data_IF_935194458908
#
_entry.id   IF_935194458908
#
_cell.length_a   1.000
_cell.length_b   1.000
_cell.length_c   1.000
_cell.angle_alpha   90.00
_cell.angle_beta   90.00
_cell.angle_gamma   90.00
#
_symmetry.space_group_name_H-M   'P 1'
#
loop_
_entity.id
_entity.type
_entity.pdbx_description
1 polymer ?
#
# COMPACT_ATOMS: atom_id res chain seq x y z
N UNK A 1 21.85 -19.00 2.33
CA UNK A 1 20.59 -19.28 1.12
C UNK A 1 19.57 -19.04 2.12
N UNK A 2 19.47 -19.31 3.80
CA UNK A 2 18.30 -19.12 4.56
C UNK A 2 17.90 -17.73 4.87
N UNK A 3 18.67 -16.72 4.88
CA UNK A 3 18.56 -15.22 5.21
C UNK A 3 17.60 -14.87 3.76
N UNK A 4 17.92 -14.93 2.63
CA UNK A 4 17.83 -14.57 1.16
C UNK A 4 15.98 -15.29 1.42
N UNK A 5 15.76 -16.17 1.62
CA UNK A 5 14.62 -16.86 1.80
C UNK A 5 13.43 -16.20 2.70
N UNK A 6 14.48 -15.84 3.92
CA UNK A 6 13.62 -15.13 4.90
C UNK A 6 13.70 -13.65 4.24
N UNK A 7 14.08 -13.07 3.93
CA UNK A 7 13.83 -11.30 3.96
C UNK A 7 12.82 -11.48 1.97
N UNK A 8 12.95 -12.80 1.20
CA UNK A 8 11.56 -12.94 0.28
C UNK A 8 10.53 -13.02 0.97
N UNK A 9 10.22 -13.78 1.96
CA UNK A 9 9.04 -14.60 2.75
C UNK A 9 8.55 -13.15 2.73
N UNK A 10 8.98 -12.55 3.96
CA UNK A 10 9.17 -10.89 4.42
C UNK A 10 8.35 -10.28 3.91
N UNK A 11 9.33 -9.56 2.82
CA UNK A 11 8.74 -8.95 2.12
C UNK A 11 7.28 -9.26 0.89
N UNK A 12 7.39 -10.65 0.76
CA UNK A 12 6.36 -11.02 -0.33
C UNK A 12 4.52 -11.20 0.87
N UNK A 13 5.38 -11.49 2.46
CA UNK A 13 4.07 -10.97 3.06
C UNK A 13 3.84 -9.76 3.30
N UNK A 14 4.94 -8.76 3.47
CA UNK A 14 4.42 -7.22 3.58
C UNK A 14 3.31 -7.28 2.55
N UNK A 15 3.79 -6.97 1.10
CA UNK A 15 3.25 -6.67 -0.46
C UNK A 15 1.74 -7.07 -0.47
N UNK A 16 1.58 -8.68 0.08
CA UNK A 16 0.41 -8.99 0.13
C UNK A 16 -0.88 -8.49 1.18
N UNK A 17 -0.26 -8.53 2.02
CA UNK A 17 -0.89 -7.71 3.44
C UNK A 17 -1.44 -5.77 2.88
N UNK A 18 -0.17 -5.50 3.02
CA UNK A 18 -0.30 -4.22 2.06
C UNK A 18 -1.54 -4.15 1.00
N UNK A 19 -1.25 -5.03 0.09
CA UNK A 19 -2.59 -4.99 -1.16
C UNK A 19 -3.64 -5.41 -0.47
N UNK A 20 -3.54 -6.19 -0.16
CA UNK A 20 -5.01 -6.59 0.80
C UNK A 20 -5.91 -6.04 1.57
N UNK A 21 -5.06 -5.07 2.28
CA UNK A 21 -5.41 -3.70 3.28
C UNK A 21 -6.02 -2.74 2.51
N UNK A 22 -4.58 -2.35 1.35
CA UNK A 22 -5.64 -1.40 0.62
C UNK A 22 -6.69 -1.53 -0.35
N UNK A 23 -6.91 -2.62 -0.23
CA UNK A 23 -8.42 -3.19 -1.27
C UNK A 23 -9.49 -2.51 -0.43
N UNK A 24 -9.81 -2.81 0.71
CA UNK A 24 -10.98 -1.84 1.40
C UNK A 24 -11.11 -0.05 1.53
N UNK A 25 -9.89 -0.64 2.00
CA UNK A 25 -9.21 1.02 2.74
C UNK A 25 -9.67 2.00 1.59
N UNK A 26 -8.63 1.89 0.47
CA UNK A 26 -8.50 2.93 -0.89
C UNK A 26 -9.87 2.23 -1.49
N UNK A 27 -10.06 1.42 -1.73
CA UNK A 27 -11.74 1.28 -2.17
C UNK A 27 -12.43 2.19 -2.05
N UNK A 28 -12.85 2.06 -0.90
CA UNK A 28 -14.09 2.37 0.13
C UNK A 28 -13.83 4.13 0.01
N UNK A 29 -12.36 4.95 -0.14
CA UNK A 29 -12.49 6.25 -0.07
C UNK A 29 -12.35 6.62 -1.56
N UNK A 30 -11.89 5.87 -2.58
CA UNK A 30 -11.76 6.03 -3.77
C UNK A 30 -13.52 5.97 -4.09
N UNK A 31 -14.36 5.19 -4.05
CA UNK A 31 -15.46 4.91 -4.08
C UNK A 31 -16.44 6.26 -3.61
N UNK A 32 -15.95 6.70 -2.30
CA UNK A 32 -16.70 7.98 -1.78
C UNK A 32 -16.20 9.27 -2.60
N UNK A 33 -15.22 9.37 -2.68
CA UNK A 33 -14.87 10.11 -3.78
C UNK A 33 -15.74 10.41 -5.37
N UNK A 34 -15.89 9.28 -5.34
CA UNK A 34 -15.36 9.18 -7.37
C UNK A 34 -16.71 9.37 -7.60
N UNK A 35 -17.75 9.00 -6.45
CA UNK A 35 -19.51 9.02 -7.01
C UNK A 35 -20.63 10.11 -6.32
N UNK A 36 -19.24 11.04 -5.10
CA UNK A 36 -20.53 11.33 -4.09
C UNK A 36 -19.57 13.09 -3.88
N UNK A 37 -20.33 14.35 -3.87
CA UNK A 37 -19.52 16.04 -3.67
C UNK A 37 -19.83 16.44 -2.23
N UNK A 38 -19.03 16.44 -1.83
CA UNK A 38 -19.31 16.87 -0.40
C UNK A 38 -18.28 18.23 0.40
N UNK A 39 -18.41 18.74 1.37
CA UNK A 39 -17.79 19.65 1.62
C UNK A 39 -16.09 19.02 2.73
N UNK A 40 -15.34 20.00 1.59
CA UNK A 40 -14.06 19.31 2.36
C UNK A 40 -13.43 18.01 1.15
N UNK A 41 -14.32 17.80 0.07
CA UNK A 41 -13.43 16.49 -0.67
C UNK A 41 -12.48 16.62 -0.87
N UNK A 42 -11.92 17.99 -1.51
CA UNK A 42 -10.93 18.33 -2.38
C UNK A 42 -9.87 17.98 -1.49
N UNK A 43 -9.80 18.62 -0.46
CA UNK A 43 -8.92 18.78 0.88
C UNK A 43 -8.60 17.11 1.34
N UNK A 44 -9.22 16.44 1.45
CA UNK A 44 -9.42 14.86 1.70
C UNK A 44 -8.71 14.29 0.84
N UNK A 45 -8.98 14.63 -0.83
CA UNK A 45 -7.97 13.91 -1.92
C UNK A 45 -6.62 14.57 -1.63
N UNK A 46 -6.55 15.94 -1.44
CA UNK A 46 -5.49 16.62 -1.32
C UNK A 46 -4.06 15.69 0.11
N UNK A 47 -4.87 15.54 1.20
CA UNK A 47 -4.06 14.35 2.38
C UNK A 47 -3.86 12.88 1.55
N UNK A 48 -4.92 12.47 1.02
CA UNK A 48 -4.45 11.07 0.53
C UNK A 48 -3.36 11.39 -0.37
N UNK A 49 -3.00 11.96 -1.45
CA UNK A 49 -2.09 12.35 -2.03
C UNK A 49 -1.27 12.59 -1.65
N UNK A 50 -1.26 13.26 -0.29
CA UNK A 50 0.39 13.87 0.64
C UNK A 50 1.57 12.92 0.41
N UNK A 51 1.59 11.85 1.16
CA UNK A 51 2.77 11.07 0.66
C UNK A 51 3.31 10.93 -0.53
N UNK A 52 3.06 10.99 -1.65
CA UNK A 52 3.35 10.61 -3.15
C UNK A 52 4.01 11.89 -3.02
N UNK A 53 3.98 13.09 -2.56
CA UNK A 53 4.72 14.17 -3.03
C UNK A 53 6.22 14.43 -1.80
N UNK A 54 6.04 13.55 -0.47
CA UNK A 54 6.86 13.82 0.76
C UNK A 54 7.99 12.98 0.13
N UNK A 55 9.36 13.20 -0.25
CA UNK A 55 10.53 12.05 -0.04
C UNK A 55 10.15 10.45 0.97
N UNK A 56 10.36 9.58 0.76
CA UNK A 56 10.19 8.54 1.44
C UNK A 56 10.78 7.94 2.65
N UNK A 57 12.11 8.69 2.53
CA UNK A 57 12.36 8.86 4.33
C UNK A 57 12.17 10.05 4.77
N UNK A 58 11.41 10.94 4.34
CA UNK A 58 11.05 12.15 5.25
C UNK A 58 9.48 11.72 5.76
N UNK A 59 8.95 10.62 4.66
CA UNK A 59 7.19 10.29 5.90
C UNK A 59 8.00 9.12 6.57
N UNK A 60 8.90 8.39 6.27
CA UNK A 60 9.52 7.50 7.00
C UNK A 60 9.90 7.82 8.75
N UNK A 61 10.60 9.26 8.91
CA UNK A 61 11.20 9.80 9.87
C UNK A 61 9.87 10.41 10.30
N UNK A 62 8.88 10.94 10.04
CA UNK A 62 7.39 11.28 10.62
C UNK A 62 6.72 10.04 11.29
N UNK A 63 6.82 8.90 10.66
CA UNK A 63 6.19 7.99 11.01
C UNK A 63 6.75 7.33 12.06
N UNK A 64 8.19 7.42 11.90
CA UNK A 64 9.10 6.56 13.02
C UNK A 64 8.96 7.82 14.19
N UNK A 65 8.80 9.18 14.54
CA UNK A 65 8.23 9.87 15.40
C UNK A 65 7.05 9.60 16.06
N UNK A 66 5.78 9.05 14.84
CA UNK A 66 4.41 8.54 15.33
C UNK A 66 4.33 7.74 16.09
N UNK A 67 5.02 6.47 15.68
CA UNK A 67 4.81 4.99 15.96
C UNK A 67 6.25 4.81 17.09
N UNK A 68 7.14 5.29 17.21
CA UNK A 68 8.30 5.49 18.15
C UNK A 68 7.94 5.56 19.81
N UNK A 69 8.76 4.81 20.31
CA UNK A 69 8.67 5.56 22.05
C UNK A 69 8.81 6.82 21.98
N UNK A 70 7.89 7.19 22.84
CA UNK A 70 7.22 8.76 23.26
C UNK A 70 6.62 9.12 21.85
N UNK A 71 6.64 8.81 21.38
CA UNK A 71 5.17 9.50 20.26
C UNK A 71 3.55 9.59 20.45
N UNK A 72 2.84 10.02 20.18
CA UNK A 72 1.24 9.93 20.71
C UNK A 72 0.81 8.53 20.22
N UNK A 73 0.96 7.60 19.81
CA UNK A 73 0.63 6.35 19.80
C UNK A 73 1.36 5.80 21.02
N UNK A 74 2.45 5.90 21.37
CA UNK A 74 3.44 5.28 22.59
C UNK A 74 2.47 5.15 23.99
N UNK A 75 2.09 6.70 23.54
CA UNK A 75 1.64 7.06 24.83
C UNK A 75 -0.12 6.35 25.19
N UNK A 76 -0.63 5.93 24.02
CA UNK A 76 -2.01 5.04 23.71
C UNK A 76 -1.79 3.58 24.19
N UNK A 77 -0.33 2.95 24.21
CA UNK A 77 0.34 1.99 24.66
C UNK A 77 0.36 0.66 23.36
N UNK A 78 0.83 1.77 22.27
CA UNK A 78 0.78 1.18 20.89
C UNK A 78 2.62 1.77 20.74
N UNK A 79 3.07 0.94 20.64
CA UNK A 79 4.70 0.74 19.86
C UNK A 79 4.96 0.10 19.10
N UNK A 80 4.64 0.74 17.68
CA UNK A 80 4.91 -0.10 16.54
C UNK A 80 5.93 0.06 15.86
N UNK A 81 7.20 1.20 16.29
CA UNK A 81 8.57 1.20 15.41
C UNK A 81 9.41 0.40 15.95
N UNK A 82 9.93 -0.36 14.57
CA UNK A 82 10.80 -1.49 14.67
C UNK A 82 10.31 -2.58 14.73
N UNK A 83 8.76 -2.77 14.53
CA UNK A 83 8.04 -4.33 14.32
C UNK A 83 7.00 -4.14 12.66
N UNK A 84 7.00 -5.63 12.67
CA UNK A 84 6.08 -5.80 11.61
C UNK A 84 5.25 -4.87 11.33
N UNK A 85 4.51 -5.11 12.50
CA UNK A 85 3.04 -4.32 12.30
C UNK A 85 3.35 -2.32 12.08
N UNK A 86 4.28 -2.27 12.28
CA UNK A 86 5.11 -0.74 12.09
C UNK A 86 4.99 -0.65 11.24
N UNK A 87 5.63 -1.46 10.30
CA UNK A 87 6.28 -1.60 8.35
C UNK A 87 5.12 -1.44 7.52
N UNK A 88 4.27 -2.57 8.43
CA UNK A 88 2.98 -2.43 7.51
C UNK A 88 1.91 -1.19 6.92
N UNK A 89 2.07 -0.85 8.61
CA UNK A 89 0.93 0.65 8.35
C UNK A 89 1.99 1.46 7.65
N UNK A 90 3.31 1.51 7.74
CA UNK A 90 4.00 2.59 6.73
C UNK A 90 3.60 2.70 5.46
N UNK A 91 3.96 1.10 4.85
CA UNK A 91 3.82 0.53 3.58
C UNK A 91 2.10 1.12 2.89
N UNK A 92 0.94 0.57 4.29
CA UNK A 92 -0.01 0.99 3.76
C UNK A 92 -0.40 2.23 3.46
N UNK A 93 -0.10 3.04 4.14
CA UNK A 93 0.42 4.40 4.35
C UNK A 93 0.71 5.18 3.42
N UNK A 94 1.98 4.82 2.91
CA UNK A 94 2.76 5.14 1.69
C UNK A 94 2.16 4.68 0.33
N UNK A 95 1.88 3.51 0.24
CA UNK A 95 0.74 2.57 -1.12
C UNK A 95 -0.83 3.21 -1.04
N UNK A 96 -0.99 4.22 -0.14
CA UNK A 96 -2.84 4.67 -0.41
C UNK A 96 -2.70 5.31 -1.31
N UNK A 97 -2.15 6.38 -1.66
CA UNK A 97 -2.67 7.04 -2.77
C UNK A 97 -2.36 6.40 -3.91
N UNK A 98 -1.23 5.40 -4.58
CA UNK A 98 -1.19 4.82 -5.77
C UNK A 98 -2.47 3.77 -6.11
N UNK A 99 -2.78 3.43 -4.90
CA UNK A 99 -4.31 2.07 -4.72
C UNK A 99 -5.08 2.96 -4.88
N UNK A 100 -5.55 4.39 -4.36
CA UNK A 100 -6.80 5.37 -4.29
C UNK A 100 -6.30 5.71 -5.55
N UNK A 101 -5.63 6.55 -6.26
CA UNK A 101 -5.62 7.15 -7.45
C UNK A 101 -6.55 6.16 -9.11
N UNK A 102 -5.68 4.82 -8.69
CA UNK A 102 -6.13 3.82 -9.40
C UNK A 102 -7.37 3.46 -9.62
N UNK A 103 -8.07 3.08 -8.52
CA UNK A 103 -9.52 3.05 -7.95
C UNK A 103 -10.46 4.11 -8.56
N UNK A 104 -9.94 5.08 -7.89
CA UNK A 104 -10.93 6.45 -8.50
C UNK A 104 -11.43 6.39 -10.03
N UNK A 105 -9.93 6.03 -10.60
CA UNK A 105 -10.45 6.47 -12.09
C UNK A 105 -10.99 5.22 -12.58
N UNK A 106 -11.13 3.99 -11.99
CA UNK A 106 -11.73 2.83 -12.57
C UNK A 106 -12.92 3.12 -11.72
N UNK A 107 -13.76 3.67 -10.86
CA UNK A 107 -14.95 3.86 -10.70
C UNK A 107 -15.78 5.07 -11.30
N UNK A 108 -14.80 6.10 -11.44
CA UNK A 108 -15.00 7.59 -12.54
C UNK A 108 -15.74 6.96 -13.65
N UNK A 109 -15.14 6.59 -14.39
CA UNK A 109 -15.31 5.24 -15.63
C UNK A 109 -16.41 4.92 -15.42
N UNK A 110 -17.40 4.40 -14.72
CA UNK A 110 -18.81 3.37 -14.70
C UNK A 110 -19.55 4.79 -15.16
N UNK A 111 -20.21 4.38 -16.47
CA UNK A 111 -21.58 5.40 -16.17
C UNK A 111 -22.55 5.75 -15.60
N UNK A 112 -23.47 6.47 -15.36
CA UNK A 112 -23.82 6.70 -14.20
C UNK A 112 -25.51 5.84 -14.58
N UNK A 113 -25.37 6.02 -15.62
CA UNK A 113 -27.08 5.64 -16.38
C UNK A 113 -27.02 4.08 -16.13
N UNK A 114 -25.61 3.64 -16.17
CA UNK A 114 -26.14 1.78 -16.03
C UNK A 114 -26.34 1.54 -14.34
N UNK A 115 -25.55 2.59 -13.23
CA UNK A 115 -26.55 2.29 -12.11
C UNK A 115 -28.06 2.85 -11.86
N UNK A 116 -28.20 3.98 -12.56
CA UNK A 116 -30.13 4.02 -12.73
C UNK A 116 -30.72 3.25 -13.33
N UNK A 117 -30.39 2.66 -14.42
CA UNK A 117 -30.72 1.87 -14.98
C UNK A 117 -31.29 0.15 -14.21
N UNK A 118 -29.97 -0.21 -13.64
CA UNK A 118 -30.11 -1.35 -12.82
C UNK A 118 -31.07 -1.34 -11.73
N UNK A 119 -30.96 0.06 -10.69
CA UNK A 119 -32.20 0.52 -9.44
C UNK A 119 -33.82 0.37 -10.13
N UNK A 120 -33.67 1.16 -11.30
CA UNK A 120 -35.09 1.34 -11.90
C UNK A 120 -35.83 -0.01 -12.45
N UNK A 121 -34.66 -1.09 -12.56
CA UNK A 121 -35.25 -2.41 -12.77
C UNK A 121 -35.04 -3.18 -11.36
N UNK A 122 -35.42 -2.84 -10.20
CA UNK A 122 -35.48 -2.92 -8.92
C UNK A 122 -34.71 -3.41 -8.63
N UNK A 123 -33.24 -3.51 -8.85
CA UNK A 123 -32.04 -3.88 -7.98
C UNK A 123 -31.76 -3.52 -7.13
N UNK A 124 -31.62 -3.81 -5.55
CA UNK A 124 -31.11 -3.29 -4.24
C UNK A 124 -29.27 -2.66 -4.17
N UNK A 125 -29.08 -1.83 -3.52
CA UNK A 125 -27.63 -1.96 -3.84
C UNK A 125 -26.79 -2.54 -3.24
N UNK A 126 -26.88 -3.85 -2.84
CA UNK A 126 -25.81 -5.12 -2.87
C UNK A 126 -25.48 -6.02 -4.28
N UNK A 127 -27.31 -5.98 -5.19
CA UNK A 127 -27.47 -6.48 -6.54
C UNK A 127 -26.47 -5.44 -6.96
N UNK A 128 -26.86 -4.41 -7.01
CA UNK A 128 -26.10 -3.15 -8.25
C UNK A 128 -24.42 -3.02 -7.79
N UNK A 129 -24.31 -3.30 -6.67
CA UNK A 129 -22.82 -3.52 -6.39
C UNK A 129 -21.89 -4.65 -7.08
N UNK A 130 -22.97 -5.86 -6.64
CA UNK A 130 -21.99 -7.05 -7.29
C UNK A 130 -22.10 -7.35 -8.91
N UNK A 131 -23.04 -6.74 -9.59
CA UNK A 131 -24.04 -7.34 -10.89
C UNK A 131 -23.15 -6.66 -11.40
N UNK A 132 -22.99 -5.30 -11.11
CA UNK A 132 -22.65 -4.05 -12.19
C UNK A 132 -21.28 -3.51 -11.77
N UNK A 133 -21.61 -2.81 -10.85
CA UNK A 133 -20.08 -2.40 -10.15
C UNK A 133 -18.81 -2.82 -10.00
N UNK A 134 -18.74 -4.02 -9.12
CA UNK A 134 -17.48 -4.79 -8.85
C UNK A 134 -17.18 -5.50 -10.80
N UNK A 135 -17.96 -6.40 -11.76
CA UNK A 135 -17.70 -6.69 -13.09
C UNK A 135 -16.96 -5.29 -13.29
N UNK A 136 -17.38 -4.06 -13.20
CA UNK A 136 -16.82 -3.68 -14.61
C UNK A 136 -15.63 -2.48 -13.84
N UNK A 137 -15.62 -2.52 -12.75
CA UNK A 137 -14.44 -1.86 -11.99
C UNK A 137 -13.17 -2.42 -12.00
N UNK A 138 -13.38 -4.42 -11.99
CA UNK A 138 -12.43 -5.10 -11.57
C UNK A 138 -10.96 -4.93 -12.12
N UNK A 139 -11.08 -4.59 -13.50
CA UNK A 139 -9.40 -4.42 -14.16
C UNK A 139 -9.08 -3.25 -13.23
N UNK A 140 -9.58 -2.36 -12.99
CA UNK A 140 -8.92 -1.62 -12.35
C UNK A 140 -8.47 -1.41 -11.09
N UNK A 141 -9.63 -2.00 -10.33
CA UNK A 141 -9.18 -2.97 -8.86
C UNK A 141 -7.87 -3.47 -8.58
N UNK A 142 -7.97 -4.07 -9.82
CA UNK A 142 -6.98 -5.36 -10.07
C UNK A 142 -5.59 -4.58 -10.36
N UNK A 143 -5.50 -4.15 -11.00
CA UNK A 143 -4.54 -2.94 -11.60
C UNK A 143 -4.16 -2.36 -10.81
N UNK A 144 -4.61 -1.93 -9.73
CA UNK A 144 -4.25 -0.75 -8.56
C UNK A 144 -3.51 -2.18 -7.72
N UNK A 145 -4.11 -2.66 -7.09
CA UNK A 145 -4.17 -3.70 -6.35
C UNK A 145 -2.13 -4.30 -6.72
N UNK A 146 -2.23 -4.90 -7.71
CA UNK A 146 -1.10 -5.28 -8.12
C UNK A 146 -0.07 -4.08 -8.27
N UNK A 147 -0.31 -2.66 -8.72
CA UNK A 147 0.40 -2.20 -8.55
C UNK A 147 0.92 -1.60 -7.09
N UNK A 148 0.24 -1.44 -6.15
CA UNK A 148 0.67 -1.46 -5.17
C UNK A 148 1.29 -2.45 -4.23
N UNK A 149 1.12 -3.95 -4.71
CA UNK A 149 2.09 -4.97 -4.15
C UNK A 149 3.47 -5.13 -5.05
N UNK A 150 3.73 -4.26 -6.06
CA UNK A 150 4.72 -4.88 -6.86
C UNK A 150 5.66 -3.57 -6.32
N UNK A 151 4.83 -2.07 -5.77
CA UNK A 151 5.51 -0.98 -5.56
C UNK A 151 6.19 -1.45 -3.75
N UNK A 152 5.38 -2.35 -3.17
CA UNK A 152 5.67 -2.37 -1.82
C UNK A 152 7.11 -3.66 -1.88
N UNK A 153 6.89 -4.26 -3.02
CA UNK A 153 8.28 -5.36 -3.06
C UNK A 153 9.62 -4.54 -2.90
N UNK A 154 9.48 -3.70 -3.43
CA UNK A 154 10.72 -2.50 -4.27
C UNK A 154 10.88 -1.22 -3.45
N UNK A 155 9.60 -1.02 -2.26
CA UNK A 155 9.87 0.14 -1.33
C UNK A 155 11.04 -0.49 -0.18
N UNK A 156 12.02 0.45 -0.28
CA UNK A 156 12.86 0.99 0.69
C UNK A 156 13.22 1.88 2.09
N UNK A 157 12.96 3.07 1.28
CA UNK A 157 12.77 4.32 2.35
C UNK A 157 11.80 4.43 3.54
N UNK A 158 10.99 4.39 3.64
CA UNK A 158 9.82 4.03 4.29
C UNK A 158 10.16 3.14 5.60
N UNK A 159 10.22 2.08 4.71
CA UNK A 159 10.37 0.70 5.54
C UNK A 159 11.75 0.99 6.46
N UNK A 160 12.37 1.26 5.91
CA UNK A 160 14.27 1.23 6.67
C UNK A 160 13.99 2.31 8.00
N UNK A 161 13.06 3.89 7.81
CA UNK A 161 13.07 4.20 8.47
C UNK A 161 12.19 4.13 9.77
N UNK A 162 11.07 3.33 9.34
CA UNK A 162 10.35 2.89 10.79
C UNK A 162 10.84 1.53 11.15
N UNK A 163 11.34 0.64 10.51
CA UNK A 163 11.52 -0.69 10.97
C UNK A 163 12.75 -1.24 10.73
N UNK A 164 13.86 -0.31 10.59
CA UNK A 164 15.11 -0.76 10.53
C UNK A 164 15.70 -1.73 9.88
N UNK A 165 16.45 -2.60 10.45
CA UNK A 165 17.18 -3.75 9.72
C UNK A 165 16.95 -5.08 10.68
N UNK A 166 15.52 -5.48 11.24
CA UNK A 166 15.79 -6.59 11.78
C UNK A 166 15.67 -8.20 11.49
N UNK A 167 16.50 -8.92 11.40
CA UNK A 167 16.47 -10.14 11.06
C UNK A 167 15.41 -10.66 11.24
N UNK A 168 14.14 -11.20 10.27
CA UNK A 168 13.03 -11.98 10.40
C UNK A 168 12.06 -11.49 11.31
N UNK A 169 12.02 -9.82 11.11
CA UNK A 169 11.12 -9.32 11.71
C UNK A 169 10.44 -8.06 10.44
N UNK A 170 11.47 -7.43 10.49
CA UNK A 170 11.54 -6.08 9.51
C UNK A 170 12.57 -5.81 8.69
N UNK A 171 13.48 -6.55 8.61
CA UNK A 171 14.66 -6.93 7.23
C UNK A 171 13.95 -7.42 6.45
N UNK A 172 13.30 -6.47 5.15
CA UNK A 172 13.05 -6.81 3.83
C UNK A 172 13.91 -7.34 3.25
N UNK A 173 13.56 -7.40 2.13
CA UNK A 173 14.64 -7.84 0.57
C UNK A 173 15.16 -6.57 0.18
N UNK A 174 14.77 -5.57 -0.21
CA UNK A 174 14.77 -4.34 -0.76
C UNK A 174 15.95 -3.98 0.33
N UNK A 175 16.08 -3.87 1.75
CA UNK A 175 17.08 -3.45 2.66
C UNK A 175 18.24 -4.27 2.58
N UNK A 176 17.62 -5.68 2.34
CA UNK A 176 18.33 -6.69 2.08
C UNK A 176 19.81 -6.63 1.51
N UNK A 177 18.90 -6.33 0.14
CA UNK A 177 19.96 -5.97 -0.98
C UNK A 177 20.68 -4.73 -0.87
N UNK A 178 20.52 -3.51 -0.54
CA UNK A 178 20.98 -2.86 -0.04
C UNK A 178 22.36 -2.81 0.77
N UNK A 179 22.33 -3.30 2.05
CA UNK A 179 23.33 -4.32 2.54
C UNK A 179 24.15 -4.95 1.97
N UNK A 180 23.46 -5.89 1.46
CA UNK A 180 25.13 -5.94 0.20
C UNK A 180 26.22 -6.14 -0.62
N UNK A 181 24.65 -4.66 -1.05
CA UNK A 181 25.61 -3.57 -2.17
C UNK A 181 26.32 -2.86 -1.51
N UNK A 182 26.35 -2.45 -0.08
CA UNK A 182 27.31 -1.61 0.79
C UNK A 182 28.56 -2.75 1.26
N UNK A 183 28.31 -3.70 1.33
CA UNK A 183 29.32 -4.91 2.02
C UNK A 183 30.01 -5.42 0.91
N UNK A 184 29.71 -5.05 -0.36
CA UNK A 184 30.60 -5.40 -1.83
C UNK A 184 30.25 -6.61 -2.18
N UNK A 185 29.06 -7.74 -1.99
CA UNK A 185 28.63 -8.78 -1.94
C UNK A 185 27.65 -8.58 -3.25
N UNK A 186 28.76 -8.24 -4.76
CA UNK A 186 27.78 -7.63 -6.06
C UNK A 186 27.04 -8.90 -6.41
N UNK A 187 27.43 -10.59 -6.33
CA UNK A 187 26.83 -11.67 -6.79
C UNK A 187 26.04 -11.75 -6.01
N UNK A 188 26.11 -11.95 -4.68
CA UNK A 188 24.81 -12.04 -3.90
C UNK A 188 23.52 -10.98 -3.95
N UNK A 189 23.79 -9.97 -4.38
CA UNK A 189 23.20 -8.71 -4.32
C UNK A 189 22.38 -8.90 -6.02
N UNK A 190 23.19 -9.25 -6.96
CA UNK A 190 22.67 -9.31 -8.29
C UNK A 190 21.32 -10.59 -8.46
N UNK A 191 21.91 -11.65 -7.46
CA UNK A 191 20.93 -13.08 -7.53
C UNK A 191 19.70 -12.52 -6.73
N UNK A 192 19.65 -11.82 -5.68
CA UNK A 192 19.10 -11.48 -4.95
C UNK A 192 17.64 -10.11 -5.67
N UNK A 193 18.57 -8.86 -6.51
CA UNK A 193 17.95 -8.45 -7.76
C UNK A 193 16.94 -9.07 -8.55
N UNK A 194 17.66 -10.24 -9.09
CA UNK A 194 16.70 -11.01 -10.04
C UNK A 194 15.73 -11.53 -9.72
N UNK A 195 15.64 -12.06 -8.40
CA UNK A 195 14.53 -12.87 -7.72
C UNK A 195 13.60 -12.00 -7.34
N UNK A 196 13.61 -10.33 -6.84
CA UNK A 196 12.79 -9.20 -7.07
C UNK A 196 12.12 -9.36 -8.52
N UNK A 197 12.94 -8.78 -9.79
CA UNK A 197 12.58 -8.31 -10.45
C UNK A 197 11.57 -9.73 -10.99
N UNK A 198 11.75 -11.13 -10.77
CA UNK A 198 10.86 -11.87 -11.07
C UNK A 198 9.63 -12.15 -10.95
N UNK A 199 9.51 -11.74 -9.28
CA UNK A 199 7.95 -11.58 -8.46
C UNK A 199 7.03 -9.87 -8.92
N UNK A 200 8.27 -9.22 -9.33
CA UNK A 200 7.17 -7.64 -9.09
C UNK A 200 6.80 -7.63 -10.95
#
# INVERSE_FOLDING_TARGET
MSETWTVLALSLKLALLTAFLLLPLAGSLAWLTARRTFAGKTLLEALLLLPLTLPPTVLGYYLLLLLGKGGPLARMGLELAFTFPGILLASVLFNLPLAFNTYREAFRALDPTLLETARTLGAGPLKVWREVVLPLTWPGLLSGTLLAFAHTLGEFGVVLMVGGSIPGETKVASIYLFELTQALRLEEADRLAGLLLALG
#
